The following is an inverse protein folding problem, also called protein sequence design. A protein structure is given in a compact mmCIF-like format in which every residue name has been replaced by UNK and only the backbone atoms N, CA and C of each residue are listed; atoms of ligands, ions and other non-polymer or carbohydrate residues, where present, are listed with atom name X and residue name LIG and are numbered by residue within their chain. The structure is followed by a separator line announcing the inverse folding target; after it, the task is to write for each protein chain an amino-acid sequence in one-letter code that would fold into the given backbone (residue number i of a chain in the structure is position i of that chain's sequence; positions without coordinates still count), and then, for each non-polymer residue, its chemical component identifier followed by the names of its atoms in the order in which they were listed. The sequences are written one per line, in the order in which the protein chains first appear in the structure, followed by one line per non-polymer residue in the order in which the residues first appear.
data_IF_373955066390
#
_entry.id   IF_373955066390
#
_cell.length_a   1.000
_cell.length_b   1.000
_cell.length_c   1.000
_cell.angle_alpha   90.00
_cell.angle_beta   90.00
_cell.angle_gamma   90.00
#
_symmetry.space_group_name_H-M   'P 1'
#
loop_
_entity.id
_entity.type
_entity.pdbx_description
1 polymer ?
#
# COMPACT_ATOMS: atom_id res chain seq x y z
N UNK A 1 -18.36 -0.13 -19.58
CA UNK A 1 -17.07 -0.50 -19.85
C UNK A 1 -16.51 0.46 -21.30
N UNK A 2 -17.60 -0.01 -22.79
CA UNK A 2 -17.36 0.49 -23.90
C UNK A 2 -17.26 2.20 -24.02
N UNK A 3 -18.73 2.25 -23.31
CA UNK A 3 -18.90 4.20 -23.30
C UNK A 3 -18.28 4.66 -22.23
N UNK A 4 -17.30 4.22 -21.85
CA UNK A 4 -16.47 4.94 -20.52
C UNK A 4 -15.30 4.83 -20.64
N UNK A 5 -14.88 6.21 -21.49
CA UNK A 5 -13.68 6.91 -22.21
C UNK A 5 -12.16 6.38 -21.56
N UNK A 6 -12.39 6.57 -20.31
CA UNK A 6 -10.94 6.50 -19.41
C UNK A 6 -10.53 5.30 -19.15
N UNK A 7 -11.67 4.26 -19.39
CA UNK A 7 -11.40 3.13 -19.04
C UNK A 7 -10.49 2.33 -20.13
N UNK A 8 -9.39 2.01 -19.60
CA UNK A 8 -8.22 1.21 -20.55
C UNK A 8 -8.71 -0.37 -20.66
N UNK A 9 -8.77 -0.32 -19.67
CA UNK A 9 -8.81 -2.31 -19.38
C UNK A 9 -10.14 -2.87 -18.87
N UNK A 10 -10.59 -3.91 -18.57
CA UNK A 10 -11.61 -4.12 -18.37
C UNK A 10 -11.14 -5.64 -17.61
N UNK A 11 -12.10 -5.83 -16.12
CA UNK A 11 -11.84 -7.31 -15.40
C UNK A 11 -13.08 -8.02 -15.23
N UNK A 12 -12.88 -9.19 -15.93
CA UNK A 12 -14.45 -10.03 -15.03
C UNK A 12 -14.08 -11.29 -14.53
N UNK A 13 -14.87 -11.13 -13.05
CA UNK A 13 -14.50 -12.38 -12.40
C UNK A 13 -16.31 -13.21 -12.11
N UNK A 14 -15.87 -14.48 -12.30
CA UNK A 14 -17.63 -15.32 -12.18
C UNK A 14 -18.35 -14.81 -13.48
N UNK A 15 -18.07 -13.91 -14.23
CA UNK A 15 -18.98 -13.33 -15.06
C UNK A 15 -19.72 -13.87 -16.01
N UNK A 16 -21.46 -14.19 -15.89
CA UNK A 16 -22.27 -14.37 -17.30
C UNK A 16 -22.25 -13.91 -18.37
N UNK A 17 -22.11 -14.91 -19.21
CA UNK A 17 -22.06 -14.12 -20.82
C UNK A 17 -23.23 -13.58 -21.17
N UNK A 18 -24.87 -13.62 -20.64
CA UNK A 18 -25.63 -13.93 -21.30
C UNK A 18 -26.80 -13.53 -20.10
N UNK A 19 -27.41 -12.27 -19.71
CA UNK A 19 -27.87 -11.89 -18.83
C UNK A 19 -29.48 -12.64 -18.52
N UNK A 20 -30.00 -13.72 -19.27
CA UNK A 20 -30.96 -14.74 -18.85
C UNK A 20 -30.26 -15.55 -17.96
N UNK A 21 -29.35 -15.46 -17.73
CA UNK A 21 -29.03 -16.41 -16.58
C UNK A 21 -29.15 -15.91 -15.30
N UNK A 22 -29.36 -14.50 -15.17
CA UNK A 22 -29.94 -13.86 -13.91
C UNK A 22 -31.65 -13.83 -14.00
N UNK A 23 -31.96 -13.70 -15.25
CA UNK A 23 -33.36 -14.06 -15.84
C UNK A 23 -34.39 -15.55 -14.82
N UNK A 24 -33.93 -16.41 -14.81
CA UNK A 24 -33.73 -17.63 -14.66
C UNK A 24 -33.51 -17.79 -13.39
N UNK A 25 -33.33 -16.89 -12.40
CA UNK A 25 -33.39 -16.54 -11.20
C UNK A 25 -34.89 -15.99 -10.90
N UNK A 26 -35.27 -15.56 -11.58
CA UNK A 26 -36.58 -14.33 -11.14
C UNK A 26 -37.72 -15.03 -11.93
N UNK A 27 -37.24 -16.68 -12.93
CA UNK A 27 -38.35 -17.15 -13.39
C UNK A 27 -40.06 -17.07 -13.00
N UNK A 28 -39.98 -17.47 -11.44
CA UNK A 28 -41.04 -17.59 -11.06
C UNK A 28 -42.02 -16.26 -10.65
N UNK A 29 -41.48 -14.95 -10.90
CA UNK A 29 -41.62 -13.49 -10.68
C UNK A 29 -41.56 -13.11 -11.66
N UNK A 30 -41.65 -13.33 -13.46
CA UNK A 30 -41.64 -12.54 -14.24
C UNK A 30 -42.76 -12.01 -14.88
N UNK A 31 -44.09 -12.98 -14.62
CA UNK A 31 -45.13 -12.17 -14.51
C UNK A 31 -45.64 -11.38 -13.56
N UNK A 32 -44.99 -11.55 -12.18
CA UNK A 32 -45.17 -10.53 -11.30
C UNK A 32 -44.79 -9.01 -11.75
N UNK A 33 -43.14 -9.30 -11.90
CA UNK A 33 -42.58 -7.75 -12.30
C UNK A 33 -43.65 -7.23 -13.48
N UNK A 34 -44.03 -7.59 -14.78
CA UNK A 34 -44.92 -7.48 -15.91
C UNK A 34 -45.87 -6.97 -15.57
N UNK A 35 -46.69 -7.50 -14.38
CA UNK A 35 -47.92 -6.99 -13.79
C UNK A 35 -47.75 -5.86 -13.18
N UNK A 36 -46.77 -5.82 -11.85
CA UNK A 36 -46.74 -4.86 -10.84
C UNK A 36 -45.75 -3.89 -11.39
N UNK A 37 -44.64 -3.56 -12.43
CA UNK A 37 -43.90 -2.77 -12.84
C UNK A 37 -42.35 -3.18 -11.71
N UNK A 38 -42.87 -3.72 -10.75
CA UNK A 38 -41.42 -3.90 -9.75
C UNK A 38 -41.65 -5.04 -8.40
N UNK A 39 -41.02 -5.44 -8.12
CA UNK A 39 -40.99 -6.86 -6.71
C UNK A 39 -39.82 -7.16 -6.25
N UNK A 40 -39.87 -7.38 -5.06
CA UNK A 40 -38.72 -7.89 -4.40
C UNK A 40 -38.22 -9.42 -4.34
N UNK A 41 -37.17 -9.34 -4.24
CA UNK A 41 -36.98 -10.91 -4.81
C UNK A 41 -35.67 -10.97 -3.92
N UNK A 42 -35.26 -12.01 -3.61
CA UNK A 42 -33.99 -12.44 -2.77
C UNK A 42 -33.57 -13.31 -3.83
N UNK A 43 -31.75 -12.48 -3.61
CA UNK A 43 -30.26 -12.91 -4.01
C UNK A 43 -29.89 -13.61 -3.26
N UNK A 44 -29.15 -14.64 -3.45
CA UNK A 44 -28.15 -15.05 -2.37
C UNK A 44 -28.04 -14.51 -0.81
N UNK A 45 -29.28 -15.04 -0.55
CA UNK A 45 -29.45 -13.86 1.09
C UNK A 45 -29.88 -13.07 1.03
N UNK A 46 -29.70 -12.38 0.58
CA UNK A 46 -30.45 -10.47 0.40
C UNK A 46 -31.26 -10.02 -0.17
N UNK A 47 -31.93 -9.11 0.35
CA UNK A 47 -33.49 -8.46 -0.46
C UNK A 47 -33.22 -7.69 -1.45
N UNK A 48 -33.55 -7.79 -2.80
CA UNK A 48 -33.40 -6.94 -4.23
C UNK A 48 -34.72 -6.47 -4.54
N UNK A 49 -35.07 -5.31 -4.75
CA UNK A 49 -36.01 -4.46 -5.46
C UNK A 49 -35.87 -4.67 -7.42
N UNK A 50 -36.48 -5.21 -8.27
CA UNK A 50 -36.40 -5.57 -9.48
C UNK A 50 -37.56 -4.72 -10.47
N UNK A 51 -36.98 -4.08 -11.00
CA UNK A 51 -38.00 -3.21 -11.41
C UNK A 51 -38.52 -3.77 -12.66
N UNK A 52 -39.57 -3.87 -13.90
CA UNK A 52 -39.93 -4.03 -14.97
C UNK A 52 -38.52 -3.67 -16.42
N UNK A 53 -37.96 -1.82 -15.72
CA UNK A 53 -37.20 -1.74 -16.39
C UNK A 53 -35.51 -2.17 -16.43
N UNK A 54 -35.76 -2.82 -15.61
CA UNK A 54 -34.04 -3.39 -15.48
C UNK A 54 -34.17 -4.89 -16.10
N UNK A 55 -35.56 -5.67 -15.96
CA UNK A 55 -35.64 -6.70 -16.73
C UNK A 55 -35.81 -6.72 -18.55
N UNK A 56 -36.28 -5.31 -19.06
CA UNK A 56 -36.23 -5.38 -20.29
C UNK A 56 -34.78 -4.94 -20.23
N UNK A 57 -33.96 -4.26 -20.02
CA UNK A 57 -32.49 -3.81 -20.13
C UNK A 57 -32.20 -5.04 -20.16
N UNK A 58 -32.29 -6.37 -19.65
CA UNK A 58 -31.65 -7.68 -20.05
C UNK A 58 -32.19 -8.28 -20.61
N UNK A 59 -33.18 -8.15 -21.50
CA UNK A 59 -33.84 -8.58 -22.64
C UNK A 59 -33.21 -8.54 -23.88
N UNK A 60 -32.82 -7.02 -24.26
CA UNK A 60 -32.56 -6.08 -25.24
C UNK A 60 -30.98 -5.97 -25.35
N UNK A 61 -30.34 -6.75 -24.38
CA UNK A 61 -28.64 -6.45 -24.58
C UNK A 61 -28.27 -8.20 -25.40
N UNK A 62 -27.15 -7.18 -26.34
CA UNK A 62 -26.91 -8.11 -27.47
C UNK A 62 -25.38 -8.01 -26.43
N UNK A 63 -25.09 -8.34 -25.30
CA UNK A 63 -23.84 -8.11 -24.81
C UNK A 63 -22.97 -8.75 -25.34
N UNK A 64 -22.64 -9.98 -26.11
CA UNK A 64 -21.73 -10.70 -26.78
C UNK A 64 -21.54 -9.76 -27.95
N UNK A 65 -22.14 -8.70 -28.44
CA UNK A 65 -21.82 -7.60 -29.66
C UNK A 65 -20.89 -6.35 -28.96
N UNK A 66 -21.60 -5.85 -27.51
CA UNK A 66 -20.61 -5.34 -26.92
C UNK A 66 -19.28 -5.41 -26.80
N UNK A 67 -19.18 -7.03 -26.53
CA UNK A 67 -17.76 -7.53 -25.92
C UNK A 67 -16.91 -7.14 -27.23
N UNK A 68 -17.39 -8.03 -28.53
CA UNK A 68 -16.76 -7.89 -29.46
C UNK A 68 -16.03 -6.70 -30.26
N UNK A 69 -17.06 -5.33 -29.65
CA UNK A 69 -16.91 -3.76 -29.72
C UNK A 69 -15.67 -3.04 -28.71
N UNK A 70 -16.24 -4.31 -27.56
CA UNK A 70 -15.26 -3.32 -26.60
C UNK A 70 -13.87 -2.25 -26.44
N UNK A 71 -13.14 -2.81 -27.31
CA UNK A 71 -11.89 -2.55 -28.36
C UNK A 71 -10.99 -1.93 -26.76
N UNK A 72 -11.14 -2.49 -25.60
CA UNK A 72 -10.11 -2.48 -24.40
C UNK A 72 -9.51 -3.60 -24.24
N UNK A 73 -8.41 -3.20 -23.33
CA UNK A 73 -8.00 -4.90 -22.70
C UNK A 73 -9.24 -5.75 -21.80
N UNK A 74 -9.34 -6.79 -21.92
CA UNK A 74 -9.53 -7.91 -21.42
C UNK A 74 -9.18 -9.05 -20.04
N UNK A 75 -9.43 -9.08 -18.88
CA UNK A 75 -9.05 -9.95 -18.10
C UNK A 75 -9.84 -10.50 -17.73
N UNK A 76 -10.27 -12.24 -18.10
CA UNK A 76 -11.17 -12.96 -17.08
C UNK A 76 -11.14 -13.89 -16.64
N UNK A 77 -11.39 -13.55 -14.98
CA UNK A 77 -11.35 -15.18 -13.87
C UNK A 77 -12.17 -15.49 -13.95
N UNK A 78 -12.42 -17.28 -14.36
CA UNK A 78 -13.24 -18.10 -14.10
C UNK A 78 -13.09 -19.46 -13.11
N UNK A 79 -13.58 -19.85 -12.62
CA UNK A 79 -13.52 -21.12 -12.07
C UNK A 79 -14.33 -22.07 -13.23
N UNK A 80 -13.62 -23.44 -13.21
CA UNK A 80 -14.02 -24.42 -14.18
C UNK A 80 -15.01 -25.57 -12.87
N UNK A 81 -14.83 -25.00 -11.74
CA UNK A 81 -15.67 -25.53 -10.52
C UNK A 81 -17.11 -24.71 -10.19
N UNK A 82 -17.34 -23.89 -10.78
CA UNK A 82 -18.21 -22.75 -10.44
C UNK A 82 -19.60 -23.38 -10.72
N UNK A 83 -20.09 -23.79 -9.52
CA UNK A 83 -21.57 -24.76 -9.55
C UNK A 83 -23.00 -23.66 -10.11
N UNK A 84 -22.56 -21.97 -9.71
CA UNK A 84 -23.77 -20.93 -10.52
C UNK A 84 -23.64 -20.64 -11.71
N UNK A 85 -22.61 -19.91 -12.27
CA UNK A 85 -21.72 -20.20 -13.99
C UNK A 85 -21.29 -20.46 -14.08
N UNK A 86 -21.42 -21.67 -15.14
CA UNK A 86 -20.40 -22.74 -15.85
C UNK A 86 -19.21 -21.54 -16.22
N UNK A 87 -18.06 -22.33 -16.30
CA UNK A 87 -17.17 -21.89 -17.23
C UNK A 87 -17.13 -21.36 -18.70
N UNK A 88 -18.52 -22.26 -19.67
CA UNK A 88 -18.87 -21.65 -20.83
C UNK A 88 -18.78 -20.33 -20.53
N UNK A 89 -19.71 -19.92 -20.12
CA UNK A 89 -19.94 -18.40 -20.23
C UNK A 89 -18.65 -17.56 -20.20
N UNK A 90 -17.54 -17.60 -19.68
CA UNK A 90 -16.00 -17.34 -19.97
C UNK A 90 -15.40 -17.61 -20.94
N UNK A 91 -16.01 -18.99 -21.67
CA UNK A 91 -15.17 -19.09 -22.74
C UNK A 91 -15.75 -18.28 -23.80
N UNK A 92 -16.90 -18.03 -23.72
CA UNK A 92 -17.93 -17.28 -24.55
C UNK A 92 -17.59 -15.66 -24.28
N UNK A 93 -17.64 -15.46 -23.48
CA UNK A 93 -17.09 -13.66 -23.49
C UNK A 93 -15.49 -14.21 -24.18
N UNK A 94 -14.41 -14.52 -23.51
CA UNK A 94 -13.05 -14.90 -24.44
C UNK A 94 -13.17 -14.81 -25.59
N UNK A 95 -14.04 -15.90 -26.20
CA UNK A 95 -14.20 -16.06 -27.69
C UNK A 95 -14.80 -15.05 -28.18
N UNK A 96 -15.87 -13.69 -27.95
CA UNK A 96 -16.35 -12.76 -28.22
C UNK A 96 -15.43 -11.67 -28.46
N UNK A 97 -14.59 -11.28 -27.39
CA UNK A 97 -13.78 -10.76 -26.96
C UNK A 97 -12.55 -10.26 -28.21
N UNK A 98 -12.09 -8.98 -28.72
CA UNK A 98 -10.60 -8.95 -29.54
C UNK A 98 -9.52 -8.98 -28.69
N UNK A 99 -8.31 -8.92 -29.29
CA UNK A 99 -6.69 -8.64 -28.24
C UNK A 99 -6.82 -6.89 -28.13
N UNK A 100 -6.08 -6.88 -26.92
CA UNK A 100 -5.11 -7.72 -26.23
C UNK A 100 -6.49 -8.60 -25.03
N UNK A 101 -6.34 -9.93 -24.82
CA UNK A 101 -7.43 -10.83 -24.07
C UNK A 101 -6.05 -11.69 -23.18
N UNK A 102 -6.58 -11.79 -22.13
CA UNK A 102 -6.32 -13.17 -21.19
C UNK A 102 -7.18 -13.71 -20.62
N UNK A 103 -7.26 -15.36 -19.99
CA UNK A 103 -8.31 -16.16 -18.93
C UNK A 103 -7.61 -16.32 -18.17
N UNK A 104 -7.74 -16.44 -16.81
CA UNK A 104 -7.17 -16.88 -15.93
C UNK A 104 -8.08 -18.13 -14.92
N UNK A 105 -7.58 -19.57 -15.28
CA UNK A 105 -8.60 -20.23 -14.47
C UNK A 105 -8.41 -20.42 -13.13
N UNK A 106 -9.20 -20.24 -12.52
CA UNK A 106 -9.78 -20.10 -10.79
C UNK A 106 -9.56 -21.69 -10.50
N UNK A 107 -8.99 -22.37 -10.40
CA UNK A 107 -9.47 -24.13 -9.86
C UNK A 107 -9.79 -24.33 -8.65
N UNK A 108 -10.74 -24.67 -8.38
CA UNK A 108 -11.15 -24.75 -6.81
C UNK A 108 -11.98 -23.85 -6.07
N UNK A 109 -12.24 -22.59 -6.79
CA UNK A 109 -13.05 -21.52 -6.15
C UNK A 109 -14.39 -21.50 -6.44
N UNK A 110 -14.80 -21.13 -5.23
CA UNK A 110 -16.57 -20.38 -5.88
C UNK A 110 -17.18 -19.68 -6.19
N UNK A 111 -17.83 -19.23 -6.54
CA UNK A 111 -18.58 -18.56 -7.65
C UNK A 111 -18.03 -16.80 -6.93
N UNK A 112 -18.54 -16.73 -5.30
CA UNK A 112 -18.02 -16.03 -5.09
C UNK A 112 -16.54 -15.48 -4.04
N UNK A 113 -16.09 -16.16 -4.48
CA UNK A 113 -14.68 -15.82 -4.23
C UNK A 113 -14.46 -15.75 -2.39
N UNK A 114 -15.29 -16.69 -1.55
CA UNK A 114 -15.63 -16.71 -0.63
C UNK A 114 -14.42 -17.29 0.38
N UNK A 115 -13.10 -17.85 -0.07
CA UNK A 115 -11.87 -18.03 0.26
C UNK A 115 -10.62 -16.68 0.31
N UNK A 116 -10.44 -16.09 1.43
CA UNK A 116 -9.58 -15.01 1.67
C UNK A 116 -8.13 -15.26 0.73
N UNK A 117 -7.63 -16.49 0.17
CA UNK A 117 -6.61 -17.00 -0.30
C UNK A 117 -7.34 -16.81 -2.13
N UNK A 118 -8.13 -17.37 -2.34
CA UNK A 118 -8.96 -16.99 -3.81
C UNK A 118 -8.70 -15.58 -4.18
N UNK A 119 -9.62 -14.87 -3.30
CA UNK A 119 -9.83 -13.46 -3.77
C UNK A 119 -8.32 -12.37 -3.55
N UNK A 120 -7.47 -13.10 -2.42
CA UNK A 120 -6.38 -12.49 -2.45
C UNK A 120 -5.61 -12.43 -4.24
N UNK A 121 -5.81 -14.24 -4.45
CA UNK A 121 -4.75 -14.49 -5.98
C UNK A 121 -5.39 -13.66 -6.80
N UNK A 122 -6.53 -13.56 -7.24
CA UNK A 122 -7.20 -13.10 -8.27
C UNK A 122 -6.70 -11.46 -8.35
N UNK A 123 -6.74 -10.48 -6.81
CA UNK A 123 -6.36 -8.93 -7.02
C UNK A 123 -4.69 -9.18 -7.56
N UNK A 124 -3.85 -10.00 -6.65
CA UNK A 124 -2.50 -9.93 -7.11
C UNK A 124 -2.25 -10.48 -9.01
N UNK A 125 -3.19 -11.30 -9.48
CA UNK A 125 -3.30 -11.16 -10.69
C UNK A 125 -3.28 -10.05 -11.43
N UNK A 126 -4.89 -9.37 -11.23
CA UNK A 126 -5.02 -8.41 -11.56
C UNK A 126 -4.03 -7.01 -11.14
N UNK A 127 -3.37 -6.53 -10.21
CA UNK A 127 -2.49 -5.83 -10.13
C UNK A 127 -1.82 -6.35 -10.91
N UNK A 128 -0.54 -7.13 -11.17
CA UNK A 128 0.56 -7.62 -12.23
C UNK A 128 0.07 -7.42 -13.80
N UNK A 129 -0.94 -7.53 -13.96
CA UNK A 129 -2.22 -7.79 -15.57
C UNK A 129 -1.96 -5.98 -15.95
N UNK A 130 -2.64 -5.55 -14.81
CA UNK A 130 -2.97 -4.00 -15.13
C UNK A 130 -1.62 -3.23 -14.94
N UNK A 131 -0.61 -3.44 -14.49
CA UNK A 131 0.32 -2.36 -14.73
C UNK A 131 1.23 -2.26 -15.83
N UNK A 132 0.83 -3.20 -17.02
CA UNK A 132 0.92 -3.07 -18.48
C UNK A 132 0.17 -1.71 -19.26
N UNK A 133 -1.09 -1.55 -18.92
CA UNK A 133 -2.16 -0.85 -19.54
C UNK A 133 -2.37 0.53 -18.78
N UNK A 134 -2.22 0.35 -17.23
CA UNK A 134 -1.95 1.57 -16.76
C UNK A 134 -0.67 2.40 -16.75
N UNK A 135 -0.87 3.53 -17.17
CA UNK A 135 0.66 4.23 -17.20
C UNK A 135 0.68 3.95 -15.85
N UNK A 136 1.95 3.28 -15.86
CA UNK A 136 2.88 2.94 -14.67
C UNK A 136 2.65 4.52 -13.12
N UNK A 137 1.78 4.87 -12.85
CA UNK A 137 1.94 5.90 -11.57
C UNK A 137 3.56 6.34 -12.22
N UNK A 138 4.14 7.08 -12.72
CA UNK A 138 5.46 7.73 -12.18
C UNK A 138 5.26 8.54 -11.62
N UNK A 139 5.50 7.80 -9.98
CA UNK A 139 4.96 8.79 -8.82
C UNK A 139 3.29 8.46 -9.20
N UNK A 140 3.11 7.58 -8.09
CA UNK A 140 1.73 7.75 -7.34
C UNK A 140 2.51 9.02 -6.35
N UNK A 141 1.98 9.83 -6.49
CA UNK A 141 2.38 11.23 -5.68
C UNK A 141 0.21 10.90 -5.37
N UNK A 142 0.15 10.09 -4.59
CA UNK A 142 -1.19 10.36 -4.18
C UNK A 142 -0.88 11.50 -2.34
N UNK A 143 -1.39 12.53 -3.00
CA UNK A 143 -1.36 13.81 -2.24
C UNK A 143 -0.49 14.23 -2.16
N UNK A 144 0.02 15.33 -2.42
CA UNK A 144 0.71 16.65 -2.45
C UNK A 144 0.54 17.03 -1.05
N UNK A 145 0.39 16.11 -0.24
CA UNK A 145 0.36 16.57 1.69
C UNK A 145 1.87 17.22 1.65
N UNK A 146 1.38 18.42 2.39
CA UNK A 146 2.57 19.45 2.07
C UNK A 146 3.88 19.10 2.17
N UNK A 147 5.05 19.38 1.73
CA UNK A 147 6.14 18.38 1.53
C UNK A 147 7.04 18.04 2.68
N UNK A 148 6.01 18.42 3.60
CA UNK A 148 7.02 18.60 4.92
C UNK A 148 5.94 17.67 6.14
N UNK A 149 5.26 17.32 5.68
CA UNK A 149 4.43 16.05 6.22
C UNK A 149 4.35 14.69 6.60
N UNK A 150 4.71 14.18 7.71
CA UNK A 150 4.91 12.99 7.93
C UNK A 150 3.84 12.00 8.41
N UNK A 151 3.18 11.27 8.03
CA UNK A 151 1.96 10.31 8.29
C UNK A 151 2.74 9.24 8.69
N UNK A 152 2.07 8.92 9.75
CA UNK A 152 1.77 7.71 10.57
C UNK A 152 0.23 6.81 10.45
N UNK A 153 0.38 6.15 9.85
CA UNK A 153 -0.97 4.87 9.90
C UNK A 153 -0.89 3.26 10.30
N UNK A 154 -1.50 2.72 11.24
CA UNK A 154 -1.78 1.45 11.40
C UNK A 154 -2.25 0.78 10.43
N UNK A 155 -1.41 -0.68 9.79
CA UNK A 155 -1.95 -1.20 8.78
C UNK A 155 -3.04 -2.09 8.65
N UNK A 156 -3.19 -2.66 10.24
CA UNK A 156 -3.95 -3.49 10.75
C UNK A 156 -3.71 -4.98 10.53
N UNK A 157 -2.24 -5.10 9.63
CA UNK A 157 -2.18 -6.25 9.77
C UNK A 157 -1.25 -6.81 10.78
N UNK A 158 -0.60 -6.35 12.05
CA UNK A 158 -0.28 -6.72 12.79
C UNK A 158 -0.34 -5.58 13.70
N UNK A 159 -0.04 -5.82 15.55
CA UNK A 159 -0.66 -4.75 16.88
C UNK A 159 0.50 -3.84 16.23
N UNK A 160 1.72 -3.64 16.44
CA UNK A 160 2.28 -2.16 16.11
C UNK A 160 2.91 -1.92 14.97
N UNK A 161 2.21 -2.69 13.44
CA UNK A 161 2.65 -2.49 11.97
C UNK A 161 2.40 -0.72 11.90
N UNK A 162 3.19 0.05 11.10
CA UNK A 162 2.78 1.14 11.15
C UNK A 162 3.27 1.25 9.40
N UNK A 163 2.47 2.29 8.31
CA UNK A 163 3.22 2.81 7.83
C UNK A 163 3.47 3.97 7.79
N UNK A 164 4.25 4.71 6.69
CA UNK A 164 5.05 5.80 7.50
C UNK A 164 5.28 6.40 5.81
N UNK A 165 4.60 7.44 5.71
CA UNK A 165 4.59 8.31 4.84
C UNK A 165 5.18 9.50 4.42
N UNK A 166 5.85 9.62 3.70
CA UNK A 166 6.99 11.39 3.72
C UNK A 166 7.18 11.21 2.55
N UNK A 167 6.68 12.67 2.35
CA UNK A 167 6.33 12.34 0.51
C UNK A 167 6.00 11.91 -0.01
N UNK A 168 7.14 11.41 -1.31
CA UNK A 168 7.20 10.50 -1.78
C UNK A 168 7.25 9.19 -1.66
N UNK A 169 7.41 9.40 -0.23
CA UNK A 169 8.30 7.69 -0.10
C UNK A 169 7.01 7.49 1.20
N UNK A 170 7.62 5.81 1.13
CA UNK A 170 6.71 4.83 1.90
C UNK A 170 7.53 3.91 2.58
N UNK A 171 7.69 3.39 3.94
CA UNK A 171 8.32 2.55 4.72
C UNK A 171 7.69 1.80 6.02
N UNK A 172 7.46 0.72 6.09
CA UNK A 172 7.18 0.76 7.46
C UNK A 172 7.77 0.63 8.63
N UNK A 173 6.89 0.94 9.89
CA UNK A 173 7.73 0.69 10.91
C UNK A 173 6.75 -0.39 12.08
N UNK A 174 7.82 -0.55 12.47
CA UNK A 174 7.40 -2.18 13.55
C UNK A 174 8.29 -2.38 14.90
N UNK A 175 7.73 -3.01 15.53
CA UNK A 175 8.40 -3.64 16.77
C UNK A 175 9.09 -5.18 16.58
N UNK A 176 9.96 -5.37 17.29
CA UNK A 176 10.61 -7.18 17.37
C UNK A 176 9.34 -8.01 17.47
N UNK A 177 9.75 -9.33 16.99
CA UNK A 177 8.59 -10.35 17.89
C UNK A 177 8.37 -10.31 19.24
N UNK A 178 9.57 -10.22 20.26
CA UNK A 178 9.69 -10.56 21.40
C UNK A 178 8.92 -9.55 22.24
N UNK A 179 8.34 -8.32 21.50
CA UNK A 179 7.89 -8.02 22.45
C UNK A 179 5.89 -7.29 21.78
N UNK A 180 5.73 -8.64 20.81
CA UNK A 180 4.77 -8.76 20.29
C UNK A 180 4.17 -7.78 18.51
N UNK A 181 5.45 -7.47 18.01
CA UNK A 181 5.26 -7.16 17.13
C UNK A 181 5.84 -7.70 15.70
N UNK A 182 5.87 -7.56 13.88
CA UNK A 182 5.93 -8.60 13.24
C UNK A 182 7.50 -8.56 13.17
N UNK A 183 8.34 -8.09 13.73
CA UNK A 183 9.10 -7.35 12.73
C UNK A 183 9.73 -7.46 11.36
N UNK A 184 9.00 -6.60 11.24
CA UNK A 184 8.82 -6.33 9.56
C UNK A 184 9.39 -4.41 9.09
N UNK A 185 10.06 -3.86 9.95
CA UNK A 185 10.42 -2.25 9.50
C UNK A 185 11.06 -2.48 10.89
N UNK A 186 12.11 -1.08 11.21
CA UNK A 186 12.47 -0.65 11.78
C UNK A 186 11.61 -0.31 13.18
N UNK A 187 12.07 -0.56 14.68
CA UNK A 187 11.45 0.40 15.77
C UNK A 187 11.53 1.93 15.69
N UNK A 188 10.47 2.26 16.28
CA UNK A 188 10.88 4.05 16.68
C UNK A 188 11.78 4.96 17.07
N UNK A 189 12.35 3.62 17.84
CA UNK A 189 14.01 4.22 18.53
C UNK A 189 15.01 3.78 17.22
N UNK A 190 15.27 2.89 16.55
CA UNK A 190 15.73 2.89 15.05
C UNK A 190 15.93 3.99 14.20
N UNK A 191 14.32 4.36 13.97
CA UNK A 191 13.87 5.34 13.50
C UNK A 191 14.82 6.83 13.89
N UNK A 192 14.83 6.92 14.62
CA UNK A 192 15.45 7.65 15.18
C UNK A 192 16.58 8.17 15.42
N UNK A 193 17.25 6.84 15.30
CA UNK A 193 18.89 6.63 15.67
C UNK A 193 19.16 6.83 14.05
N UNK A 194 18.65 6.32 12.85
CA UNK A 194 18.47 6.11 11.81
C UNK A 194 18.67 8.21 11.48
N UNK A 195 18.11 8.36 11.43
CA UNK A 195 17.50 10.02 11.47
C UNK A 195 19.26 10.63 11.78
N UNK A 196 19.29 10.78 13.29
CA UNK A 196 20.42 10.99 13.58
C UNK A 196 21.76 10.52 12.91
N UNK A 197 21.79 9.44 12.64
CA UNK A 197 23.41 9.16 11.95
C UNK A 197 23.18 9.42 10.09
N UNK A 198 22.14 9.39 9.63
CA UNK A 198 22.08 10.05 8.54
C UNK A 198 22.45 12.08 8.47
N UNK A 199 21.84 12.24 9.54
CA UNK A 199 22.00 13.95 9.25
C UNK A 199 23.63 14.10 9.88
N UNK A 200 24.19 13.08 10.24
CA UNK A 200 25.69 13.13 11.02
C UNK A 200 26.46 13.17 9.72
N UNK A 201 26.08 11.80 9.10
CA UNK A 201 27.10 11.54 7.49
C UNK A 201 27.10 12.55 6.61
N UNK A 202 25.74 13.70 6.31
CA UNK A 202 25.33 13.97 5.55
C UNK A 202 26.19 15.39 5.89
N UNK A 203 26.22 15.70 7.39
CA UNK A 203 26.69 16.68 7.77
C UNK A 203 28.55 16.91 7.50
N UNK A 204 29.26 15.88 7.57
CA UNK A 204 30.19 15.46 7.78
C UNK A 204 30.87 15.35 6.10
N UNK A 205 30.19 15.06 5.07
CA UNK A 205 30.39 15.37 3.72
C UNK A 205 30.30 16.47 3.58
N UNK A 206 29.00 17.15 3.99
CA UNK A 206 29.34 18.82 3.18
C UNK A 206 30.47 19.40 4.40
N UNK A 207 30.95 18.73 5.24
CA UNK A 207 32.20 19.77 5.75
C UNK A 207 33.26 19.59 4.77
N UNK A 208 33.51 18.29 4.38
CA UNK A 208 34.21 17.80 3.64
C UNK A 208 34.79 18.74 2.77
N UNK A 209 33.66 18.40 1.52
CA UNK A 209 33.58 18.73 0.24
C UNK A 209 33.95 20.32 0.82
N UNK A 210 33.86 21.50 1.14
CA UNK A 210 33.41 22.75 1.81
C UNK A 210 35.50 23.01 1.87
N UNK A 211 35.57 22.12 2.31
CA UNK A 211 37.15 21.86 2.86
C UNK A 211 38.02 20.98 2.02
N UNK A 212 37.70 20.89 1.19
CA UNK A 212 37.80 20.17 0.22
C UNK A 212 39.06 18.56 0.48
N UNK A 213 38.62 18.12 1.55
CA UNK A 213 39.16 17.20 2.11
C UNK A 213 38.93 15.69 1.55
N UNK A 214 40.14 15.06 1.76
CA UNK A 214 39.96 13.58 1.00
C UNK A 214 39.72 12.49 1.42
N UNK A 215 38.09 12.77 2.12
CA UNK A 215 36.99 12.10 2.88
C UNK A 215 36.48 11.13 1.54
N UNK A 216 36.73 9.76 1.59
CA UNK A 216 35.90 8.65 1.11
C UNK A 216 34.97 8.08 1.09
N UNK A 217 34.39 7.80 2.70
CA UNK A 217 33.50 7.44 3.43
C UNK A 217 33.02 7.67 4.37
N UNK A 218 32.38 7.99 5.25
CA UNK A 218 31.65 8.33 6.22
C UNK A 218 30.56 6.68 6.74
N UNK A 219 31.16 6.04 7.88
CA UNK A 219 30.12 5.46 8.47
C UNK A 219 29.61 5.21 9.70
N UNK A 220 27.83 5.40 10.72
CA UNK A 220 28.17 6.21 11.76
C UNK A 220 27.01 4.62 12.06
N UNK A 221 28.03 4.16 13.46
CA UNK A 221 27.22 3.31 14.19
C UNK A 221 26.37 3.96 15.60
N UNK A 222 25.14 3.88 15.62
CA UNK A 222 24.38 4.59 16.22
C UNK A 222 23.67 2.96 17.24
N UNK A 223 23.86 3.43 19.08
CA UNK A 223 22.79 2.28 19.47
C UNK A 223 22.46 3.06 20.56
N UNK A 224 21.25 3.28 21.30
CA UNK A 224 19.89 3.64 22.44
C UNK A 224 20.30 2.12 23.42
N UNK A 225 20.31 2.72 24.53
CA UNK A 225 20.19 2.10 26.17
C UNK A 225 19.67 3.18 27.18
N UNK A 226 19.12 2.41 27.83
CA UNK A 226 18.99 3.39 29.39
C UNK A 226 19.87 3.27 30.14
N UNK A 227 20.33 4.01 30.93
CA UNK A 227 21.35 3.71 31.87
C UNK A 227 21.30 4.18 33.16
N UNK A 228 21.30 4.27 34.10
CA UNK A 228 21.56 5.04 35.61
C UNK A 228 22.24 6.17 35.46
N UNK A 229 21.87 7.54 35.71
CA UNK A 229 22.06 9.07 36.05
C UNK A 229 23.80 8.94 36.71
N UNK A 230 23.64 8.03 37.67
CA UNK A 230 24.96 8.07 38.39
C UNK A 230 26.02 7.46 37.20
N UNK A 231 25.84 6.95 36.34
CA UNK A 231 27.03 6.24 35.64
C UNK A 231 27.17 7.15 34.35
N UNK A 232 26.21 8.64 34.00
CA UNK A 232 26.90 9.69 33.74
C UNK A 232 27.72 10.87 33.99
N UNK A 233 29.09 10.97 33.82
CA UNK A 233 29.36 11.87 34.42
C UNK A 233 29.58 13.38 33.80
N UNK A 234 28.97 13.55 33.08
CA UNK A 234 29.09 15.06 31.94
C UNK A 234 27.65 15.02 31.92
N UNK A 235 26.39 14.52 32.84
CA UNK A 235 25.04 14.83 32.24
C UNK A 235 24.21 15.74 33.43
N UNK A 236 24.01 16.59 33.59
CA UNK A 236 23.24 17.60 34.20
C UNK A 236 22.33 16.69 35.45
N UNK A 237 21.26 15.80 35.13
CA UNK A 237 20.91 14.86 35.82
C UNK A 237 21.87 14.11 36.28
N UNK A 238 21.61 13.59 37.70
CA UNK A 238 21.93 12.51 38.34
C UNK A 238 21.53 11.68 39.45
N UNK A 239 20.30 11.71 39.27
CA UNK A 239 18.90 11.22 39.57
C UNK A 239 18.26 10.02 38.82
N UNK A 240 18.15 8.86 38.70
CA UNK A 240 17.15 8.54 38.04
C UNK A 240 17.25 7.41 36.60
N UNK A 241 16.79 7.03 35.61
CA UNK A 241 17.23 6.49 34.21
C UNK A 241 17.07 7.55 33.25
N UNK A 242 18.55 7.52 32.57
CA UNK A 242 18.79 8.47 31.30
C UNK A 242 18.74 7.72 30.15
N UNK A 243 18.48 7.96 28.75
CA UNK A 243 18.50 7.57 27.83
C UNK A 243 20.15 7.86 27.11
N UNK A 244 20.45 7.12 26.64
CA UNK A 244 22.14 7.14 25.92
C UNK A 244 22.03 6.70 24.71
N UNK A 245 22.35 7.25 24.05
CA UNK A 245 23.27 7.13 22.28
C UNK A 245 24.17 7.12 22.33
N UNK A 246 25.02 6.26 21.81
CA UNK A 246 26.07 6.20 21.80
C UNK A 246 26.85 6.26 19.77
N UNK A 247 27.40 7.17 19.76
CA UNK A 247 27.81 7.01 18.15
C UNK A 247 29.55 6.83 18.08
N UNK A 248 29.63 5.79 17.11
CA UNK A 248 30.59 5.25 16.40
C UNK A 248 30.86 5.72 15.23
N UNK A 249 32.03 6.51 15.39
CA UNK A 249 32.16 7.46 13.24
C UNK A 249 33.16 6.10 12.70
N UNK A 250 33.20 5.73 11.70
CA UNK A 250 34.20 5.45 10.80
C UNK A 250 34.28 6.47 9.73
N UNK A 251 35.70 7.19 9.69
CA UNK A 251 35.99 7.81 8.69
C UNK A 251 37.11 7.33 7.74
N UNK A 252 36.95 6.98 6.07
CA UNK A 252 37.77 6.25 5.55
C UNK A 252 38.17 7.78 4.16
N UNK A 253 39.62 7.57 4.07
CA UNK A 253 39.85 8.68 3.46
C UNK A 253 41.64 9.07 3.81
N UNK A 254 42.40 9.57 3.06
CA UNK A 254 43.48 10.40 3.14
C UNK A 254 43.53 11.66 3.99
N UNK A 255 43.40 11.67 5.36
CA UNK A 255 42.59 12.26 6.12
C UNK A 255 44.29 12.44 7.11
N UNK A 256 44.36 13.28 7.27
CA UNK A 256 45.48 14.03 9.08
C UNK A 256 45.08 14.20 9.77
N UNK A 257 45.50 13.54 11.16
CA UNK A 257 45.13 13.76 12.59
C UNK A 257 44.20 14.77 12.97
N UNK A 258 44.23 16.20 12.48
CA UNK A 258 43.66 17.35 12.58
C UNK A 258 42.49 17.35 11.61
N UNK A 259 42.56 17.33 10.53
CA UNK A 259 41.20 16.72 9.74
C UNK A 259 40.38 15.77 10.04
N UNK A 260 41.04 14.78 11.16
CA UNK A 260 39.72 13.79 11.77
C UNK A 260 39.46 13.81 12.79
N UNK A 261 40.10 15.03 13.87
CA UNK A 261 40.10 15.84 15.07
C UNK A 261 38.74 16.72 14.48
N UNK A 262 38.92 17.87 13.07
CA UNK A 262 38.27 18.67 13.24
C UNK A 262 36.96 17.94 12.52
N UNK A 263 36.61 17.31 11.82
CA UNK A 263 35.07 16.32 11.23
C UNK A 263 34.70 15.88 12.40
N UNK A 264 35.30 15.23 13.47
CA UNK A 264 34.87 14.90 14.67
C UNK A 264 33.88 16.03 15.57
N UNK A 265 34.65 16.94 15.56
CA UNK A 265 33.84 18.17 16.49
C UNK A 265 32.61 18.45 15.12
N UNK A 266 32.68 18.31 13.81
CA UNK A 266 31.87 18.48 13.49
C UNK A 266 30.38 17.69 13.36
N UNK A 267 30.79 16.06 13.41
CA UNK A 267 29.70 15.56 13.84
C UNK A 267 28.37 16.29 14.94
N UNK A 268 29.04 16.73 16.07
CA UNK A 268 27.63 17.37 16.54
C UNK A 268 27.14 18.30 16.67
N UNK A 269 27.51 18.77 15.26
CA UNK A 269 26.85 20.56 15.08
C UNK A 269 26.20 20.03 13.94
N UNK A 270 25.44 18.75 13.88
CA UNK A 270 24.43 18.29 12.79
C UNK A 270 23.22 18.83 12.93
N UNK A 271 22.31 19.59 12.30
CA UNK A 271 20.88 19.71 12.91
C UNK A 271 19.89 18.63 13.87
N UNK A 272 20.06 17.20 13.40
CA UNK A 272 19.04 16.65 14.23
C UNK A 272 19.68 16.62 15.64
N UNK A 273 21.25 16.52 15.81
CA UNK A 273 21.99 16.36 17.47
C UNK A 273 21.20 17.83 17.86
N UNK A 274 21.76 18.85 16.98
CA UNK A 274 20.93 20.42 17.78
C UNK A 274 19.75 20.47 18.15
N UNK A 275 19.24 19.48 17.82
CA UNK A 275 17.42 19.24 18.13
C UNK A 275 17.50 18.22 19.49
N UNK A 276 18.11 17.00 19.27
CA UNK A 276 18.11 16.28 20.34
C UNK A 276 18.45 16.73 21.78
N UNK A 277 18.90 17.60 21.55
CA UNK A 277 20.10 18.46 22.75
C UNK A 277 19.38 19.82 23.06
N UNK A 278 18.76 20.76 22.58
CA UNK A 278 17.93 21.60 22.44
C UNK A 278 16.25 21.19 23.14
N UNK A 279 15.86 22.55 24.21
CA UNK A 279 14.43 22.39 24.08
C UNK A 279 13.44 22.03 22.90
N UNK A 280 12.60 20.66 23.34
CA UNK A 280 11.85 21.04 22.03
C UNK A 280 10.49 20.76 22.77
N UNK A 281 9.55 22.01 21.78
CA UNK A 281 7.77 21.90 22.24
C UNK A 281 7.12 20.96 21.15
N UNK A 282 6.72 19.68 22.05
CA UNK A 282 5.61 19.14 21.23
C UNK A 282 4.16 19.21 21.64
N UNK A 283 3.35 19.82 20.47
CA UNK A 283 2.21 19.91 20.50
C UNK A 283 0.93 18.74 20.21
N UNK A 284 0.26 18.31 21.52
CA UNK A 284 -0.92 17.51 20.45
C UNK A 284 -1.91 18.06 20.35
N UNK A 285 -2.72 17.66 19.21
CA UNK A 285 -4.55 18.16 19.21
C UNK A 285 -4.74 16.98 18.21
N UNK A 286 -6.15 17.28 18.59
CA UNK A 286 -7.14 16.13 18.04
C UNK A 286 -7.39 16.68 16.80
N UNK A 287 -7.65 15.90 15.75
CA UNK A 287 -8.12 16.43 14.28
C UNK A 287 -9.55 15.55 14.45
N UNK A 288 -10.59 16.08 14.48
CA UNK A 288 -11.82 16.03 14.25
C UNK A 288 -12.15 14.66 12.52
N UNK A 289 -12.99 13.80 13.08
CA UNK A 289 -12.97 12.98 12.28
C UNK A 289 -14.07 13.83 11.17
N UNK A 290 -13.82 14.42 10.13
CA UNK A 290 -14.36 14.98 8.22
C UNK A 290 -15.46 14.24 8.17
#
# INVERSE_FOLDING_TARGET
AAEVAEARAVVTIAAPCDPSHVTGLFKDRLEDIAAKGEVQATLAGRQFRISRAFVDDLAEHKLMQRIADLRKALLIFHSPTDEIVAIDNASRIFTAAKHPKSFVSLAGADHLLSRRSDAAYVANVIRAWAERYLEAPQGASQAAGDAKTVVVRETREGRFQQEVTVGAHRFLADEPLEVGGLDSGPGPYDLLLAGLGACTAMTLRLYAERKALALERVTVRLNHSRIHAADCADCETKEGMLDRIERAITLRGALDAEQRRRLLEIADKCPVHRTLTSEIDIRTVEQGEG
#
